data_IF_903227495637
#
_entry.id   IF_903227495637
#
_cell.length_a   1.000
_cell.length_b   1.000
_cell.length_c   1.000
_cell.angle_alpha   90.00
_cell.angle_beta   90.00
_cell.angle_gamma   90.00
#
_symmetry.space_group_name_H-M   'P 1'
#
loop_
_entity.id
_entity.type
_entity.pdbx_description
1 polymer ?
#
# COMPACT_ATOMS: atom_id res chain seq x y z
N UNK A 1 27.44 -6.30 67.61
CA UNK A 1 27.97 -8.03 67.62
C UNK A 1 28.11 -8.56 66.28
N UNK A 2 28.80 -8.87 65.51
CA UNK A 2 29.29 -9.76 64.25
C UNK A 2 29.65 -10.96 64.87
N UNK A 3 29.74 -12.03 63.97
CA UNK A 3 30.72 -13.02 63.93
C UNK A 3 29.52 -13.83 62.66
N UNK A 4 30.39 -13.92 61.29
CA UNK A 4 31.26 -14.87 60.69
C UNK A 4 31.27 -16.08 61.03
N UNK A 5 31.21 -17.21 59.91
CA UNK A 5 31.64 -17.85 58.64
C UNK A 5 31.48 -18.68 58.51
N UNK A 6 31.23 -19.56 57.09
CA UNK A 6 31.88 -20.46 56.45
C UNK A 6 31.69 -20.88 54.78
N UNK A 7 32.29 -20.52 53.80
CA UNK A 7 32.79 -20.49 52.35
C UNK A 7 33.15 -21.99 52.74
N UNK A 8 32.61 -22.96 51.78
CA UNK A 8 33.11 -24.23 51.65
C UNK A 8 32.04 -23.95 50.12
N UNK A 9 33.09 -24.41 48.98
CA UNK A 9 33.95 -25.33 48.25
C UNK A 9 33.61 -25.69 47.30
N UNK A 10 34.64 -24.70 45.63
CA UNK A 10 33.95 -24.96 44.81
C UNK A 10 33.77 -26.43 43.82
N UNK A 11 32.61 -26.85 43.67
CA UNK A 11 31.97 -27.64 42.25
C UNK A 11 31.59 -27.57 41.68
N UNK A 12 32.25 -26.61 40.05
CA UNK A 12 31.66 -26.16 38.93
C UNK A 12 30.83 -27.49 38.36
N UNK A 13 29.89 -26.77 38.59
CA UNK A 13 28.84 -27.77 37.93
C UNK A 13 28.46 -26.73 36.67
N UNK A 14 29.18 -27.32 35.50
CA UNK A 14 28.73 -27.26 34.18
C UNK A 14 27.63 -27.82 33.80
N UNK A 15 26.59 -26.45 33.14
CA UNK A 15 25.09 -27.12 32.38
C UNK A 15 25.50 -28.20 31.61
N UNK A 16 24.47 -28.96 31.59
CA UNK A 16 24.42 -30.06 30.50
C UNK A 16 23.77 -29.37 29.81
N UNK A 17 24.03 -28.86 28.54
CA UNK A 17 23.17 -27.81 27.35
C UNK A 17 24.67 -27.79 26.13
N UNK A 18 25.88 -29.13 25.97
CA UNK A 18 26.60 -29.54 24.53
C UNK A 18 26.24 -30.29 24.46
N UNK A 19 25.19 -30.79 23.97
CA UNK A 19 25.38 -31.39 22.54
C UNK A 19 26.11 -31.17 21.37
N UNK A 20 26.90 -30.94 20.93
CA UNK A 20 26.80 -30.55 19.55
C UNK A 20 26.57 -31.25 18.55
N UNK A 21 25.25 -30.86 17.93
CA UNK A 21 25.28 -31.52 16.62
C UNK A 21 25.82 -31.37 15.73
N UNK A 22 26.29 -32.74 14.66
CA UNK A 22 27.21 -32.30 13.62
C UNK A 22 26.89 -30.91 12.77
N UNK A 23 27.41 -30.37 11.69
CA UNK A 23 27.14 -29.28 11.09
C UNK A 23 26.38 -30.12 9.98
N UNK A 24 25.06 -30.66 10.05
CA UNK A 24 24.47 -30.23 8.28
C UNK A 24 24.61 -29.34 8.03
N UNK A 25 25.82 -30.12 6.64
CA UNK A 25 26.29 -28.89 5.71
C UNK A 25 25.14 -29.18 4.39
N UNK A 26 23.91 -28.32 4.43
CA UNK A 26 22.44 -27.74 3.53
C UNK A 26 23.47 -27.44 2.30
N UNK A 27 23.83 -28.24 1.73
CA UNK A 27 24.76 -28.28 0.55
C UNK A 27 23.08 -28.06 -0.42
N UNK A 28 22.99 -26.39 -0.85
CA UNK A 28 21.68 -25.98 -1.34
C UNK A 28 21.95 -26.47 -3.06
N UNK A 29 20.60 -27.22 -3.11
CA UNK A 29 20.93 -27.48 -4.84
C UNK A 29 21.27 -26.71 -5.56
N UNK A 30 22.25 -26.38 -6.60
CA UNK A 30 23.20 -25.66 -7.29
C UNK A 30 21.43 -25.18 -7.94
N UNK A 31 21.15 -24.14 -8.18
CA UNK A 31 19.81 -23.70 -8.94
C UNK A 31 20.08 -23.62 -10.32
N UNK A 32 18.82 -24.62 -11.47
CA UNK A 32 19.28 -24.70 -12.51
C UNK A 32 19.83 -23.48 -13.61
N UNK A 33 20.97 -23.44 -14.23
CA UNK A 33 21.34 -22.22 -15.48
C UNK A 33 19.98 -21.67 -16.33
N UNK A 34 19.12 -20.44 -15.33
CA UNK A 34 18.26 -19.78 -16.07
C UNK A 34 17.10 -19.44 -14.40
N UNK A 35 17.71 -19.83 -13.74
CA UNK A 35 16.59 -19.45 -12.52
C UNK A 35 17.17 -18.05 -12.21
N UNK A 36 16.72 -16.94 -13.06
CA UNK A 36 16.64 -15.27 -12.34
C UNK A 36 16.34 -15.43 -10.84
N UNK A 37 16.66 -14.97 -9.90
CA UNK A 37 16.58 -14.23 -7.97
C UNK A 37 15.60 -13.32 -8.70
N UNK A 38 14.75 -13.62 -7.72
CA UNK A 38 13.11 -12.52 -7.27
C UNK A 38 14.01 -11.41 -7.40
N UNK A 39 13.49 -10.47 -8.37
CA UNK A 39 13.62 -8.68 -8.51
C UNK A 39 13.56 -8.52 -6.83
N UNK A 40 14.96 -7.95 -6.21
CA UNK A 40 14.86 -6.81 -4.77
C UNK A 40 13.46 -6.12 -5.22
N UNK A 41 12.33 -5.54 -4.15
CA UNK A 41 12.04 -5.04 -4.95
C UNK A 41 12.57 -3.61 -4.98
N UNK A 42 12.50 -3.10 -6.23
CA UNK A 42 12.80 -1.75 -6.79
C UNK A 42 12.18 -0.59 -5.55
N UNK A 43 13.13 -0.28 -4.92
CA UNK A 43 12.58 1.66 -4.00
C UNK A 43 12.01 2.05 -5.00
N UNK A 44 10.92 2.51 -5.08
CA UNK A 44 10.04 3.08 -6.12
C UNK A 44 10.54 4.30 -6.39
N UNK A 45 11.04 4.74 -7.82
CA UNK A 45 11.37 5.84 -8.29
C UNK A 45 10.77 6.33 -9.18
N UNK A 46 9.49 6.70 -9.25
CA UNK A 46 8.79 7.40 -10.37
C UNK A 46 7.97 8.65 -9.95
N UNK A 47 8.71 9.87 -10.79
CA UNK A 47 8.35 10.93 -10.93
C UNK A 47 7.20 10.86 -11.84
N UNK A 48 5.97 11.14 -10.58
CA UNK A 48 4.33 10.95 -11.51
C UNK A 48 4.39 11.74 -12.60
N UNK A 49 4.41 11.16 -13.66
CA UNK A 49 3.72 12.00 -14.67
C UNK A 49 3.18 13.21 -14.49
N UNK A 50 2.76 14.80 -14.85
CA UNK A 50 2.19 15.27 -14.57
C UNK A 50 0.91 15.56 -14.97
N UNK A 51 0.44 14.61 -14.65
CA UNK A 51 -1.04 14.59 -15.35
C UNK A 51 -2.00 15.43 -14.07
N UNK A 52 -2.76 16.40 -15.37
CA UNK A 52 -3.04 17.49 -14.58
C UNK A 52 -4.06 16.58 -13.21
N UNK A 53 -3.86 17.47 -12.04
CA UNK A 53 -4.21 17.09 -10.80
C UNK A 53 -5.64 17.07 -10.61
N UNK A 54 -6.58 17.83 -11.94
CA UNK A 54 -8.01 17.32 -12.25
C UNK A 54 -8.53 15.83 -12.75
N UNK A 55 -7.67 15.44 -13.32
CA UNK A 55 -7.63 13.92 -13.82
C UNK A 55 -7.43 13.02 -12.86
N UNK A 56 -6.53 13.03 -11.93
CA UNK A 56 -5.81 12.05 -11.01
C UNK A 56 -7.20 12.36 -9.43
N UNK A 57 -7.93 13.65 -9.57
CA UNK A 57 -9.08 13.87 -8.82
C UNK A 57 -10.09 13.15 -8.79
N UNK A 58 -10.48 13.39 -10.40
CA UNK A 58 -11.60 12.61 -11.17
C UNK A 58 -11.39 11.17 -11.16
N UNK A 59 -10.55 10.49 -11.31
CA UNK A 59 -10.05 9.41 -11.14
C UNK A 59 -10.36 8.83 -9.59
N UNK A 60 -10.09 9.33 -8.91
CA UNK A 60 -10.37 9.06 -7.06
C UNK A 60 -11.45 9.17 -6.58
N UNK A 61 -12.34 10.02 -7.29
CA UNK A 61 -13.90 10.49 -6.97
C UNK A 61 -14.67 8.98 -7.49
N UNK A 62 -14.29 8.86 -8.68
CA UNK A 62 -14.44 7.52 -9.38
C UNK A 62 -14.19 6.23 -8.58
N UNK A 63 -13.01 5.83 -7.98
CA UNK A 63 -12.58 5.23 -7.19
C UNK A 63 -13.59 4.62 -5.94
N UNK A 64 -13.86 6.33 -5.36
CA UNK A 64 -14.46 6.35 -4.15
C UNK A 64 -15.97 6.06 -4.54
N UNK A 65 -16.41 6.28 -5.16
CA UNK A 65 -17.91 6.04 -5.80
C UNK A 65 -17.55 4.25 -5.88
N UNK A 66 -16.95 3.92 -6.38
CA UNK A 66 -16.94 2.52 -6.83
C UNK A 66 -16.71 1.29 -5.32
N UNK A 67 -16.00 2.19 -4.43
CA UNK A 67 -16.08 1.43 -3.05
C UNK A 67 -17.29 1.63 -2.26
N UNK A 68 -17.80 2.74 -2.29
CA UNK A 68 -18.81 3.57 -1.05
C UNK A 68 -20.22 2.51 -2.41
N UNK A 69 -20.43 2.47 -3.12
CA UNK A 69 -21.49 2.10 -3.98
C UNK A 69 -22.48 3.44 -4.43
N UNK A 70 -22.07 4.59 -4.18
CA UNK A 70 -22.63 5.39 -3.43
C UNK A 70 -22.35 6.60 -4.30
N UNK A 71 -22.86 7.74 -5.07
CA UNK A 71 -21.96 8.86 -5.41
C UNK A 71 -21.06 9.17 -4.23
N UNK A 72 -19.98 9.19 -4.18
CA UNK A 72 -18.71 9.59 -3.02
C UNK A 72 -17.63 10.44 -3.65
N UNK A 73 -17.60 11.69 -3.24
CA UNK A 73 -16.58 12.29 -3.59
C UNK A 73 -15.76 12.57 -1.99
N UNK A 74 -14.40 13.10 -2.35
CA UNK A 74 -13.74 13.21 -1.13
C UNK A 74 -14.03 14.24 -0.40
N UNK A 75 -14.66 15.46 -0.92
CA UNK A 75 -15.80 16.63 -0.62
C UNK A 75 -16.09 16.84 0.18
N UNK A 76 -16.82 16.09 -0.12
CA UNK A 76 -18.31 14.92 0.42
C UNK A 76 -17.96 14.26 2.22
N UNK A 77 -16.41 13.58 1.84
CA UNK A 77 -16.05 12.70 3.19
C UNK A 77 -15.55 13.54 3.98
N UNK A 78 -15.17 15.22 3.81
CA UNK A 78 -14.34 16.13 4.43
C UNK A 78 -15.43 16.92 4.89
N UNK A 79 -16.72 17.43 4.21
CA UNK A 79 -18.03 17.65 5.07
C UNK A 79 -18.44 17.67 6.25
N UNK A 80 -18.71 15.43 5.62
CA UNK A 80 -18.78 14.95 6.95
C UNK A 80 -18.06 14.68 8.34
N UNK A 81 -17.11 15.65 8.10
CA UNK A 81 -16.24 15.41 9.66
C UNK A 81 -15.64 17.02 9.76
N UNK A 82 -16.44 17.78 9.44
CA UNK A 82 -16.54 19.08 10.05
C UNK A 82 -15.29 20.21 9.34
N UNK A 83 -14.76 19.60 7.90
CA UNK A 83 -14.39 20.75 6.79
C UNK A 83 -15.13 21.72 6.40
N UNK A 84 -14.98 22.88 6.44
CA UNK A 84 -15.65 23.83 6.01
C UNK A 84 -16.08 23.96 4.40
N UNK A 85 -17.54 24.40 3.56
CA UNK A 85 -16.98 24.23 2.14
C UNK A 85 -15.95 25.33 2.14
N UNK A 86 -16.06 26.40 2.38
CA UNK A 86 -14.91 27.40 2.53
C UNK A 86 -13.63 26.90 2.30
N UNK A 87 -13.23 25.92 3.35
CA UNK A 87 -11.84 25.21 3.65
C UNK A 87 -11.76 24.36 2.69
N UNK A 88 -12.65 23.63 1.92
CA UNK A 88 -12.64 22.75 0.79
C UNK A 88 -12.44 24.01 -0.19
N UNK A 89 -13.30 24.73 -0.31
CA UNK A 89 -12.99 25.48 -2.06
C UNK A 89 -12.11 26.42 -1.64
N UNK A 90 -11.16 26.83 -1.04
CA UNK A 90 -9.47 26.77 -0.61
C UNK A 90 -8.50 26.16 -0.74
N UNK A 91 -8.45 24.43 -0.16
CA UNK A 91 -7.78 23.79 -0.80
C UNK A 91 -7.83 23.41 -2.13
N UNK A 92 -9.38 23.01 -2.79
CA UNK A 92 -9.19 22.76 -4.23
C UNK A 92 -8.90 23.87 -4.92
N UNK A 93 -8.65 25.13 -4.69
CA UNK A 93 -8.20 26.14 -5.44
C UNK A 93 -6.44 25.95 -5.70
N UNK A 94 -6.26 25.30 -4.77
CA UNK A 94 -4.69 25.46 -5.16
C UNK A 94 -4.63 23.92 -5.93
N UNK A 95 -3.97 23.85 -6.90
CA UNK A 95 -3.29 22.59 -7.49
C UNK A 95 -2.33 21.83 -6.61
N UNK A 96 -1.50 22.72 -6.03
CA UNK A 96 0.08 21.95 -5.27
C UNK A 96 -0.64 21.35 -3.98
N UNK A 97 -1.93 22.15 -3.46
CA UNK A 97 -1.91 21.18 -2.11
C UNK A 97 -3.17 19.62 -2.65
N UNK A 98 -3.76 19.87 -3.69
CA UNK A 98 -4.64 18.81 -4.18
C UNK A 98 -2.94 17.61 -4.59
N UNK A 99 -2.59 17.84 -5.08
CA UNK A 99 -1.55 17.13 -5.62
C UNK A 99 -0.56 16.80 -4.56
N UNK A 100 -0.54 16.94 -3.52
CA UNK A 100 0.30 16.45 -2.34
C UNK A 100 -0.81 15.62 -1.60
N UNK A 101 -1.97 16.05 -1.54
CA UNK A 101 -2.85 15.49 -1.33
C UNK A 101 -3.38 14.06 -1.97
N UNK A 102 -3.48 13.87 -3.13
CA UNK A 102 -3.44 12.59 -3.95
C UNK A 102 -2.06 12.25 -3.52
N UNK A 103 -0.82 12.28 -4.18
CA UNK A 103 0.08 11.83 -3.59
C UNK A 103 -0.06 10.79 -2.07
N UNK A 104 -0.08 11.55 -1.36
CA UNK A 104 -0.16 10.78 0.05
C UNK A 104 -0.78 9.71 0.00
N UNK A 105 -2.09 10.27 -0.45
CA UNK A 105 -3.68 9.36 -0.35
C UNK A 105 -3.52 7.80 -1.45
N UNK A 106 -3.07 8.38 -2.84
CA UNK A 106 -2.57 7.11 -3.86
C UNK A 106 -1.44 6.34 -2.89
N UNK A 107 -0.36 6.89 -2.70
CA UNK A 107 0.88 6.39 -1.98
C UNK A 107 0.07 5.02 -1.16
N UNK A 108 -0.40 5.48 0.25
CA UNK A 108 -1.11 5.04 1.40
C UNK A 108 -1.91 3.56 0.46
N UNK A 109 -2.74 3.51 -0.71
CA UNK A 109 -3.60 2.73 -1.09
C UNK A 109 -2.73 1.65 -1.86
N UNK A 110 -1.76 2.02 -2.80
CA UNK A 110 -0.97 1.28 -3.43
C UNK A 110 -0.11 0.44 -2.48
N UNK A 111 0.69 1.73 -0.66
CA UNK A 111 1.16 0.03 -0.05
C UNK A 111 -0.15 -1.09 0.01
N UNK A 112 -0.90 -0.42 0.50
CA UNK A 112 -2.04 -1.52 1.41
C UNK A 112 -2.66 -2.28 0.44
N UNK A 113 -2.43 -1.93 -1.00
CA UNK A 113 -2.97 -3.22 -2.13
C UNK A 113 -1.50 -4.01 -2.43
N UNK A 114 -0.21 -3.36 -2.06
CA UNK A 114 0.83 -4.45 -2.85
C UNK A 114 1.08 -5.51 -1.70
N UNK A 115 0.98 -5.04 -0.42
CA UNK A 115 0.65 -5.86 0.77
C UNK A 115 -0.19 -7.14 0.41
N UNK A 116 -1.37 -6.84 0.13
CA UNK A 116 -2.42 -8.19 0.49
C UNK A 116 -2.85 -8.43 -0.84
N UNK A 117 -2.14 -7.77 -2.15
CA UNK A 117 -2.51 -8.31 -3.62
C UNK A 117 -1.31 -8.46 -4.61
N UNK A 118 -0.23 -7.73 -4.08
CA UNK A 118 1.00 -7.66 -5.06
C UNK A 118 0.84 -6.25 -5.73
N UNK A 119 2.12 -5.99 -6.90
CA UNK A 119 2.35 -4.83 -7.41
C UNK A 119 1.04 -4.72 -8.05
N UNK A 120 0.44 -6.16 -8.98
CA UNK A 120 0.13 -5.64 -10.24
C UNK A 120 -1.32 -5.06 -9.92
N UNK A 121 -1.88 -5.73 -8.64
CA UNK A 121 -3.39 -5.25 -8.04
C UNK A 121 -3.14 -3.27 -8.20
N UNK A 122 -2.47 -2.81 -7.83
CA UNK A 122 -2.49 -1.25 -7.77
C UNK A 122 -2.33 -1.20 -9.03
N UNK A 123 -1.46 -1.51 -9.78
CA UNK A 123 -1.46 -0.66 -11.46
C UNK A 123 -2.24 -0.85 -12.15
N UNK A 124 -3.06 -1.94 -11.76
CA UNK A 124 -4.25 -2.38 -12.80
C UNK A 124 -5.23 -1.16 -11.70
N UNK A 125 -5.54 -0.82 -10.74
CA UNK A 125 -6.28 -0.46 -10.43
C UNK A 125 -5.89 1.48 -10.80
N UNK A 126 -4.25 2.01 -10.73
CA UNK A 126 -3.83 2.88 -11.56
C UNK A 126 -4.16 3.55 -12.42
N UNK A 127 -4.12 2.52 -13.65
CA UNK A 127 -4.47 2.07 -14.64
C UNK A 127 -5.91 2.40 -15.02
N UNK A 128 -6.73 1.54 -14.41
CA UNK A 128 -8.29 1.46 -14.67
C UNK A 128 -8.83 3.31 -14.30
N UNK A 129 -8.36 3.76 -13.25
CA UNK A 129 -8.98 5.15 -12.77
C UNK A 129 -8.33 6.05 -13.40
N UNK A 130 -7.32 6.12 -14.14
CA UNK A 130 -6.65 6.77 -14.83
C UNK A 130 -5.76 8.02 -14.18
N UNK A 131 -5.04 7.26 -12.75
CA UNK A 131 -4.09 7.91 -12.29
C UNK A 131 -2.84 8.13 -12.91
N UNK A 132 -1.95 7.48 -13.50
CA UNK A 132 -0.84 7.44 -14.39
C UNK A 132 -1.11 6.93 -16.33
N UNK A 133 -2.63 6.38 -16.32
CA UNK A 133 -3.01 6.31 -18.12
C UNK A 133 -4.08 6.57 -18.08
N UNK A 134 -4.94 8.27 -17.94
CA UNK A 134 -5.79 8.50 -18.48
C UNK A 134 -6.82 7.96 -19.90
N UNK A 135 -5.69 7.37 -20.99
CA UNK A 135 -5.94 7.21 -22.47
C UNK A 135 -6.34 5.71 -21.92
N UNK A 136 -6.21 4.81 -21.29
CA UNK A 136 -6.35 3.51 -20.97
C UNK A 136 -7.58 3.07 -20.33
N UNK A 137 -8.18 3.00 -20.72
CA UNK A 137 -9.73 3.01 -20.33
C UNK A 137 -10.34 1.66 -20.07
N UNK A 138 -9.79 0.59 -21.52
CA UNK A 138 -10.24 -0.50 -21.79
C UNK A 138 -9.83 -1.32 -20.84
N UNK A 139 -10.41 -2.92 -20.66
CA UNK A 139 -9.69 -4.20 -20.20
C UNK A 139 -8.40 -4.36 -20.54
N UNK A 140 -8.80 -4.34 -22.16
CA UNK A 140 -7.66 -5.08 -22.73
C UNK A 140 -6.73 -4.21 -23.39
N UNK A 141 -7.15 -2.87 -23.08
CA UNK A 141 -5.41 -1.80 -23.06
C UNK A 141 -5.04 -1.81 -21.97
N UNK A 142 -5.60 -2.14 -21.05
CA UNK A 142 -5.23 -2.49 -19.64
C UNK A 142 -4.49 -3.85 -19.18
N UNK A 143 -4.82 -4.69 -19.91
CA UNK A 143 -4.41 -6.12 -20.01
C UNK A 143 -3.18 -5.38 -20.74
N UNK A 144 -2.89 -4.94 -21.94
CA UNK A 144 -1.85 -5.33 -22.62
C UNK A 144 -0.71 -4.32 -21.82
N UNK A 145 -0.94 -3.26 -21.18
CA UNK A 145 -0.25 -2.58 -20.68
C UNK A 145 0.50 -2.92 -19.02
N UNK A 146 -0.53 -3.65 -19.02
CA UNK A 146 0.20 -4.44 -17.33
C UNK A 146 0.95 -5.86 -17.65
N UNK A 147 0.81 -6.21 -19.07
CA UNK A 147 1.18 -7.62 -19.40
C UNK A 147 0.56 -8.81 -18.66
N UNK A 148 -0.65 -8.55 -18.67
CA UNK A 148 -1.89 -9.42 -17.90
C UNK A 148 -2.87 -9.72 -19.16
N UNK A 149 -3.52 -11.11 -18.64
CA UNK A 149 -4.89 -11.46 -19.58
C UNK A 149 -6.01 -10.30 -19.24
N UNK A 150 -7.37 -10.25 -19.85
CA UNK A 150 -8.44 -9.36 -19.15
C UNK A 150 -9.18 -9.87 -18.28
N UNK A 151 -9.70 -11.06 -18.41
CA UNK A 151 -9.81 -12.24 -17.04
C UNK A 151 -8.83 -11.47 -15.92
N UNK A 152 -7.35 -11.53 -15.79
CA UNK A 152 -6.57 -11.59 -14.72
C UNK A 152 -7.03 -9.60 -14.28
N UNK A 153 -6.92 -8.78 -14.86
CA UNK A 153 -7.39 -7.46 -14.91
C UNK A 153 -8.76 -7.64 -14.20
N UNK A 154 -9.42 -7.93 -14.53
CA UNK A 154 -10.93 -8.19 -13.95
C UNK A 154 -10.86 -8.76 -12.51
N UNK A 155 -10.19 -9.79 -12.47
CA UNK A 155 -9.93 -10.56 -11.14
C UNK A 155 -9.48 -9.61 -10.10
N UNK A 156 -7.98 -9.03 -10.21
CA UNK A 156 -7.58 -8.17 -9.86
C UNK A 156 -7.99 -7.27 -9.20
N UNK A 157 -9.06 -6.25 -10.58
CA UNK A 157 -9.85 -5.22 -9.65
C UNK A 157 -10.71 -5.94 -8.95
N UNK A 158 -11.43 -6.35 -9.10
CA UNK A 158 -12.60 -6.87 -8.30
C UNK A 158 -12.20 -7.46 -6.82
N UNK A 159 -11.03 -7.92 -6.91
CA UNK A 159 -10.17 -8.30 -5.29
C UNK A 159 -10.13 -6.88 -4.56
N UNK A 160 -9.46 -6.16 -5.30
CA UNK A 160 -8.98 -4.98 -5.06
C UNK A 160 -9.67 -4.00 -4.60
N UNK A 161 -11.27 -4.29 -5.29
CA UNK A 161 -12.19 -3.28 -4.74
C UNK A 161 -13.14 -3.51 -3.21
N UNK A 162 -13.14 -5.60 -3.81
CA UNK A 162 -13.47 -5.93 -2.46
C UNK A 162 -13.10 -5.59 -1.10
N UNK A 163 -11.34 -5.45 -1.06
CA UNK A 163 -10.56 -5.68 -0.38
C UNK A 163 -10.39 -3.85 0.23
N UNK A 164 -10.82 -2.78 -0.46
CA UNK A 164 -10.69 -1.23 -0.57
C UNK A 164 -12.25 -1.23 0.14
N UNK A 165 -13.05 -1.86 0.31
CA UNK A 165 -14.72 -1.72 0.73
C UNK A 165 -14.62 -2.60 2.02
N UNK A 166 -13.70 -3.36 2.42
CA UNK A 166 -13.58 -3.81 3.51
C UNK A 166 -12.88 -3.03 4.60
N UNK A 167 -12.03 -2.64 4.07
CA UNK A 167 -11.31 -1.28 4.60
C UNK A 167 -12.16 0.02 4.69
N UNK A 168 -13.14 0.55 3.83
CA UNK A 168 -14.03 1.66 4.01
C UNK A 168 -14.82 1.32 5.10
N UNK A 169 -15.45 0.17 5.23
CA UNK A 169 -16.24 -0.48 6.33
C UNK A 169 -15.76 -0.32 7.63
N UNK A 170 -14.46 -0.29 8.18
CA UNK A 170 -13.93 -0.15 9.11
C UNK A 170 -13.20 1.15 9.72
N UNK A 171 -13.81 2.29 8.57
CA UNK A 171 -13.21 3.20 8.33
C UNK A 171 -11.55 3.68 8.52
N UNK A 172 -11.10 2.55 8.21
CA UNK A 172 -10.07 3.18 7.54
C UNK A 172 -9.49 3.99 5.89
N UNK A 173 -10.35 3.92 5.01
CA UNK A 173 -10.63 4.74 4.14
C UNK A 173 -10.72 6.50 4.45
N UNK A 174 -11.72 6.32 5.28
CA UNK A 174 -12.28 7.78 5.86
C UNK A 174 -11.01 8.43 6.34
N UNK A 175 -10.41 7.40 7.57
CA UNK A 175 -8.98 8.21 8.53
C UNK A 175 -7.48 8.09 7.53
N UNK A 176 -7.63 7.55 6.28
CA UNK A 176 -6.72 7.88 5.00
C UNK A 176 -7.09 9.12 4.37
N UNK A 177 -7.95 9.66 3.89
CA UNK A 177 -8.38 10.85 3.79
C UNK A 177 -8.09 12.22 4.05
N UNK A 178 -8.69 11.81 5.29
CA UNK A 178 -8.34 12.85 6.56
C UNK A 178 -7.01 13.55 6.95
N UNK A 179 -6.43 12.39 7.00
CA UNK A 179 -4.81 12.38 7.62
C UNK A 179 -3.82 12.91 6.54
N UNK A 180 -4.49 12.60 5.08
CA UNK A 180 -3.95 13.02 3.82
C UNK A 180 -3.92 14.33 3.72
N UNK A 181 -5.33 15.37 3.97
CA UNK A 181 -5.75 16.17 3.90
C UNK A 181 -5.14 17.02 4.62
N UNK A 182 -5.51 16.94 5.94
CA UNK A 182 -4.51 17.67 7.05
C UNK A 182 -2.92 17.90 6.67
N UNK A 183 -1.92 16.57 6.58
CA UNK A 183 -0.87 16.91 5.68
C UNK A 183 -0.62 17.80 4.53
N UNK A 184 -1.74 18.02 3.57
CA UNK A 184 -1.26 18.93 2.74
C UNK A 184 -2.05 20.26 2.75
N UNK A 185 -3.42 20.19 4.19
CA UNK A 185 -3.28 22.13 4.25
C UNK A 185 -2.05 22.56 4.59
#
# INVERSE_FOLDING_TARGET
MAIAAKKFGSKKVKPIWQQQAPPVSFRAPALPPGFKAPQKPQPIPKKVPNLGVKAQLSGTNRLLTDIYKKPARFSSILQANGVTPAEIQQFMGSPAKIAKFLTLFLTSMSQTLAQKHGHDAYQVLDTWYGFEHPKLKSPKAIAGHCGLTVAQVQKLRASSLTTLRGLAKNGWLKQQILSAYAQAK
#
